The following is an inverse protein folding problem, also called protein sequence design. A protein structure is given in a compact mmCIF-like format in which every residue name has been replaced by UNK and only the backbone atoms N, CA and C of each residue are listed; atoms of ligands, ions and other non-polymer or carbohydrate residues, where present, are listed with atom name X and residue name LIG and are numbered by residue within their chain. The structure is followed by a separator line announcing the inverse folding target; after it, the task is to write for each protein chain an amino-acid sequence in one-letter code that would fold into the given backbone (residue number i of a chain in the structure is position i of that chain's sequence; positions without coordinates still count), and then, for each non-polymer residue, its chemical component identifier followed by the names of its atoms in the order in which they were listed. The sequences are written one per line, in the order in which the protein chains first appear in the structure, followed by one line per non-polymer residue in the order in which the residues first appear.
data_IF_929497736419
#
_entry.id   IF_929497736419
#
_cell.length_a   1.000
_cell.length_b   1.000
_cell.length_c   1.000
_cell.angle_alpha   90.00
_cell.angle_beta   90.00
_cell.angle_gamma   90.00
#
_symmetry.space_group_name_H-M   'P 1'
#
loop_
_entity.id
_entity.type
_entity.pdbx_description
1 polymer ?
#
# COMPACT_ATOMS: atom_id res chain seq x y z
N UNK A 1 -18.20 -12.67 0.45
CA UNK A 1 -17.21 -11.68 0.12
C UNK A 1 -17.37 -10.54 1.33
N UNK A 2 -16.34 -9.54 2.24
CA UNK A 2 -16.48 -8.82 2.86
C UNK A 2 -16.74 -7.73 2.27
N UNK A 3 -17.71 -6.55 3.17
CA UNK A 3 -17.69 -5.21 2.64
C UNK A 3 -17.30 -4.25 2.77
N UNK A 4 -16.51 -3.25 2.47
CA UNK A 4 -15.61 -2.24 2.70
C UNK A 4 -16.02 -1.06 1.99
N UNK A 5 -15.92 0.04 2.42
CA UNK A 5 -16.29 1.23 2.10
C UNK A 5 -14.91 2.68 2.18
N UNK A 6 -15.01 3.84 1.53
CA UNK A 6 -14.12 4.59 1.56
C UNK A 6 -14.40 6.03 1.98
N UNK A 7 -13.76 6.59 2.82
CA UNK A 7 -14.03 7.87 3.30
C UNK A 7 -13.08 8.82 3.77
N UNK A 8 -13.55 9.87 3.47
CA UNK A 8 -12.76 11.34 3.37
C UNK A 8 -13.34 12.61 4.62
N UNK A 9 -12.90 11.51 5.59
CA UNK A 9 -14.22 12.58 7.18
C UNK A 9 -13.60 13.62 7.28
N UNK A 10 -12.05 14.20 6.99
CA UNK A 10 -11.12 14.95 7.83
C UNK A 10 -11.45 16.53 6.07
N UNK A 11 -12.29 16.30 6.01
CA UNK A 11 -12.89 17.18 4.58
C UNK A 11 -13.95 17.60 4.31
N UNK A 12 -14.10 18.81 3.99
CA UNK A 12 -15.47 19.53 3.96
C UNK A 12 -15.65 20.43 2.29
N UNK A 13 -16.52 20.12 1.96
CA UNK A 13 -16.80 20.85 0.43
C UNK A 13 -17.64 22.49 0.95
N UNK A 14 -17.57 23.43 -0.15
CA UNK A 14 -17.77 24.85 0.42
C UNK A 14 -19.68 24.48 0.06
N UNK A 15 -19.99 23.36 -0.92
CA UNK A 15 -21.71 23.25 -1.09
C UNK A 15 -21.47 21.49 -0.29
N UNK A 16 -21.81 21.58 0.80
CA UNK A 16 -22.28 20.72 1.63
C UNK A 16 -23.20 21.13 2.12
N UNK A 17 -23.98 20.47 3.29
CA UNK A 17 -24.60 20.67 4.25
C UNK A 17 -23.89 20.96 5.32
N UNK A 18 -22.41 20.25 5.90
CA UNK A 18 -21.98 20.32 6.70
C UNK A 18 -21.31 22.10 7.01
N UNK A 19 -20.97 22.21 5.91
CA UNK A 19 -20.31 23.63 5.63
C UNK A 19 -21.10 24.95 5.66
N UNK A 20 -22.38 24.48 5.20
CA UNK A 20 -23.60 25.51 5.55
C UNK A 20 -24.38 26.03 6.84
N UNK A 21 -23.94 24.88 7.37
CA UNK A 21 -25.00 24.36 9.03
C UNK A 21 -23.29 25.19 9.81
N UNK A 22 -22.27 24.94 9.91
CA UNK A 22 -20.96 24.92 10.42
C UNK A 22 -19.80 25.55 9.65
N UNK A 23 -19.81 26.99 8.84
CA UNK A 23 -19.54 27.13 8.09
C UNK A 23 -17.57 27.89 8.79
N UNK A 24 -17.92 28.05 10.63
CA UNK A 24 -16.55 28.16 11.35
C UNK A 24 -15.53 27.08 11.61
N UNK A 25 -16.11 25.92 11.01
CA UNK A 25 -15.28 24.47 11.44
C UNK A 25 -14.07 23.92 10.45
N UNK A 26 -13.98 24.80 9.51
CA UNK A 26 -12.62 24.76 8.76
C UNK A 26 -11.52 25.87 9.41
N UNK A 27 -10.72 25.31 9.02
CA UNK A 27 -9.00 26.13 9.11
C UNK A 27 -9.47 27.58 8.23
N UNK A 28 -8.98 28.56 9.22
CA UNK A 28 -9.30 29.81 8.69
C UNK A 28 -9.01 30.90 9.55
N UNK A 29 -8.73 32.30 8.56
CA UNK A 29 -8.10 33.38 9.26
C UNK A 29 -9.23 34.23 9.19
N UNK A 30 -9.34 35.45 10.10
CA UNK A 30 -10.49 36.21 10.14
C UNK A 30 -9.83 37.07 9.14
N UNK A 31 -10.44 37.82 8.17
CA UNK A 31 -9.95 38.52 7.02
C UNK A 31 -8.81 37.82 6.01
N UNK A 32 -8.90 36.63 5.96
CA UNK A 32 -8.16 35.94 4.81
C UNK A 32 -9.11 35.07 4.29
N UNK A 33 -8.58 34.92 2.41
CA UNK A 33 -9.35 34.16 2.12
C UNK A 33 -9.13 32.48 1.89
N UNK A 34 -10.14 32.07 2.58
CA UNK A 34 -10.19 30.35 2.53
C UNK A 34 -9.46 29.74 1.42
N UNK A 35 -8.52 28.99 1.09
CA UNK A 35 -7.69 28.29 -0.02
C UNK A 35 -8.19 26.88 -0.22
N UNK A 36 -8.97 26.88 -1.59
CA UNK A 36 -9.67 25.64 -1.54
C UNK A 36 -8.72 24.57 -1.94
N UNK A 37 -8.64 23.22 -2.51
CA UNK A 37 -7.48 22.48 -3.02
C UNK A 37 -8.42 21.42 -3.39
N UNK A 38 -8.80 21.01 -4.55
CA UNK A 38 -9.72 19.46 -4.90
C UNK A 38 -11.10 20.24 -4.43
N UNK A 39 -11.54 21.40 -4.28
CA UNK A 39 -12.71 21.60 -3.86
C UNK A 39 -13.41 21.80 -2.43
N UNK A 40 -12.25 21.50 -2.02
CA UNK A 40 -12.75 21.26 -0.45
C UNK A 40 -11.67 21.78 0.69
N UNK A 41 -11.89 21.69 1.97
CA UNK A 41 -11.43 22.29 2.90
C UNK A 41 -11.06 21.65 4.08
N UNK A 42 -10.24 21.71 4.78
CA UNK A 42 -9.60 20.81 5.73
C UNK A 42 -10.80 21.28 7.61
N UNK A 43 -11.21 20.34 7.63
CA UNK A 43 -11.85 20.22 8.91
C UNK A 43 -10.98 20.30 10.44
N UNK A 44 -11.69 21.62 11.11
CA UNK A 44 -10.32 21.98 12.26
C UNK A 44 -11.00 21.12 13.04
N UNK A 45 -9.95 20.08 13.07
CA UNK A 45 -9.85 18.90 14.49
C UNK A 45 -9.19 19.19 15.61
N UNK A 46 -8.67 20.50 15.62
CA UNK A 46 -7.74 21.04 16.56
C UNK A 46 -9.24 21.95 17.81
N UNK A 47 -10.46 21.11 17.23
CA UNK A 47 -11.92 22.03 18.34
C UNK A 47 -12.10 20.09 18.88
N UNK A 48 -12.96 20.49 19.60
CA UNK A 48 -13.38 19.46 21.06
C UNK A 48 -14.85 19.12 19.79
N UNK A 49 -15.73 20.26 19.75
CA UNK A 49 -17.21 19.97 18.79
C UNK A 49 -17.28 19.47 17.51
N UNK A 50 -15.70 19.70 16.16
CA UNK A 50 -15.52 19.03 15.59
C UNK A 50 -15.11 17.51 15.23
N UNK A 51 -13.91 17.42 16.40
CA UNK A 51 -14.11 15.88 16.79
C UNK A 51 -14.67 15.07 17.10
N UNK A 52 -15.45 15.40 18.05
CA UNK A 52 -16.85 14.59 18.48
C UNK A 52 -18.42 14.32 17.52
N UNK A 53 -17.81 15.65 16.56
CA UNK A 53 -18.79 15.08 15.31
C UNK A 53 -18.71 14.26 14.70
N UNK A 54 -16.95 14.62 13.86
CA UNK A 54 -16.02 13.20 13.32
C UNK A 54 -16.73 11.97 13.62
N UNK A 55 -16.24 11.60 14.91
CA UNK A 55 -16.63 10.57 15.90
C UNK A 55 -17.50 9.99 15.54
N UNK A 56 -18.71 10.31 15.87
CA UNK A 56 -20.49 10.43 15.76
C UNK A 56 -20.78 9.79 14.58
N UNK A 57 -20.23 10.79 13.60
CA UNK A 57 -20.46 10.48 12.01
C UNK A 57 -19.91 9.06 11.79
N UNK A 58 -19.06 8.90 11.69
CA UNK A 58 -17.88 7.48 11.26
C UNK A 58 -18.43 6.21 12.01
N UNK A 59 -19.08 6.65 13.18
CA UNK A 59 -19.14 5.19 14.65
C UNK A 59 -20.98 5.19 14.05
N UNK A 60 -21.64 6.06 13.61
CA UNK A 60 -22.94 5.93 13.50
C UNK A 60 -22.88 5.04 11.98
N UNK A 61 -21.85 5.06 11.02
CA UNK A 61 -21.89 4.79 9.75
C UNK A 61 -21.64 3.30 9.72
N UNK A 62 -20.63 3.28 11.11
CA UNK A 62 -19.94 1.44 10.97
C UNK A 62 -21.03 0.43 12.07
N UNK A 63 -21.96 1.62 12.70
CA UNK A 63 -22.85 0.80 13.70
C UNK A 63 -24.16 0.58 12.56
N UNK A 64 -24.68 1.47 11.52
CA UNK A 64 -25.68 1.17 10.99
C UNK A 64 -25.45 0.29 9.67
N UNK A 65 -24.30 -0.06 9.43
CA UNK A 65 -23.92 -1.27 8.11
C UNK A 65 -23.10 -2.06 8.38
N UNK A 66 -23.22 -2.96 7.99
CA UNK A 66 -22.26 -3.93 7.78
C UNK A 66 -20.91 -4.25 7.07
N UNK A 67 -20.26 -3.09 7.28
CA UNK A 67 -18.95 -2.64 7.20
C UNK A 67 -17.69 -3.31 7.85
N UNK A 68 -16.75 -3.94 6.98
CA UNK A 68 -15.86 -4.85 7.74
C UNK A 68 -14.10 -3.79 7.21
N UNK A 69 -14.26 -3.07 6.42
CA UNK A 69 -13.13 -2.20 5.84
C UNK A 69 -13.34 -0.54 6.19
N UNK A 70 -12.50 -0.09 6.47
CA UNK A 70 -12.91 1.37 5.74
C UNK A 70 -11.34 1.93 5.05
N UNK A 71 -11.14 2.14 4.20
CA UNK A 71 -10.14 3.26 3.46
C UNK A 71 -10.27 4.78 4.06
N UNK A 72 -9.45 5.19 4.97
CA UNK A 72 -9.68 6.44 5.50
C UNK A 72 -8.91 7.37 5.00
N UNK A 73 -9.04 8.27 3.98
CA UNK A 73 -8.55 8.84 2.99
C UNK A 73 -8.13 10.91 3.20
N UNK A 74 -7.09 11.10 2.75
CA UNK A 74 -7.23 12.79 3.62
C UNK A 74 -5.95 13.11 2.09
N UNK A 75 -7.27 14.01 1.17
CA UNK A 75 -6.63 14.23 -0.16
C UNK A 75 -6.20 15.81 -0.64
N UNK A 76 -6.16 16.55 0.69
CA UNK A 76 -4.92 17.60 0.79
C UNK A 76 -4.11 18.09 2.19
N UNK A 77 -2.76 19.10 1.76
CA UNK A 77 -2.61 19.73 2.68
C UNK A 77 -3.10 21.08 3.56
N UNK A 78 -2.61 21.15 4.44
CA UNK A 78 -3.52 22.36 4.99
C UNK A 78 -3.26 23.91 4.81
N UNK A 79 -3.78 24.45 4.72
CA UNK A 79 -3.91 26.20 4.30
C UNK A 79 -4.62 27.22 5.63
N UNK A 80 -3.86 28.14 5.92
CA UNK A 80 -4.43 29.32 6.88
C UNK A 80 -4.60 28.42 7.73
N UNK A 81 -3.66 27.82 8.82
CA UNK A 81 -4.05 26.92 9.73
C UNK A 81 -4.52 27.76 11.41
N UNK A 82 -5.24 27.76 11.40
CA UNK A 82 -5.62 28.77 12.54
C UNK A 82 -7.48 28.96 12.54
N UNK A 83 -8.19 29.78 13.42
CA UNK A 83 -9.49 29.67 13.59
C UNK A 83 -9.57 31.34 14.20
N UNK A 84 -10.78 32.01 14.31
CA UNK A 84 -10.68 33.35 15.03
C UNK A 84 -10.00 33.17 16.30
N UNK A 85 -10.39 32.03 17.20
CA UNK A 85 -10.07 32.02 19.09
C UNK A 85 -9.27 31.94 18.94
N UNK A 86 -7.84 31.62 18.12
CA UNK A 86 -6.76 31.39 17.87
C UNK A 86 -5.59 32.38 17.32
N UNK A 87 -6.21 33.35 17.20
CA UNK A 87 -5.61 34.21 16.78
C UNK A 87 -4.55 35.52 17.69
N UNK A 88 -2.97 34.78 17.62
CA UNK A 88 -2.29 36.27 18.31
C UNK A 88 -2.10 34.85 19.43
N UNK A 89 -2.36 33.62 19.64
CA UNK A 89 -2.33 32.45 21.13
C UNK A 89 -1.11 31.62 20.33
N UNK A 90 -0.71 30.41 20.86
CA UNK A 90 0.24 30.05 20.09
C UNK A 90 -0.07 28.80 18.79
N UNK A 91 0.85 29.22 18.20
CA UNK A 91 0.48 28.46 16.44
C UNK A 91 0.90 27.40 16.22
N UNK A 92 1.21 26.82 17.34
CA UNK A 92 1.89 25.17 17.13
C UNK A 92 0.69 24.27 17.64
N UNK A 93 0.41 24.72 18.81
CA UNK A 93 -0.97 24.18 19.78
C UNK A 93 -2.07 23.34 18.13
N UNK A 94 -2.60 24.31 17.25
CA UNK A 94 -2.95 23.70 15.71
C UNK A 94 -2.60 22.22 15.34
N UNK A 95 -1.59 21.97 15.37
CA UNK A 95 -0.78 20.78 14.52
C UNK A 95 -0.85 19.78 15.22
N UNK A 96 -0.39 20.12 16.55
CA UNK A 96 -0.69 19.06 17.85
C UNK A 96 -1.72 18.40 18.12
N UNK A 97 -2.84 19.26 18.57
CA UNK A 97 -3.88 19.22 18.96
C UNK A 97 -4.88 18.39 17.75
N UNK A 98 -4.70 18.70 16.17
CA UNK A 98 -5.22 17.88 14.69
C UNK A 98 -4.57 16.44 14.96
N UNK A 99 -3.24 16.68 15.25
CA UNK A 99 -2.73 15.28 15.66
C UNK A 99 -3.40 14.40 16.35
N UNK A 100 -3.60 14.42 17.83
CA UNK A 100 -3.58 14.42 19.09
C UNK A 100 -4.93 13.57 18.57
N UNK A 101 -6.30 14.48 17.95
CA UNK A 101 -7.26 14.43 17.89
C UNK A 101 -7.88 13.57 17.02
N UNK A 102 -7.39 13.47 16.31
CA UNK A 102 -7.18 12.34 14.83
C UNK A 102 -6.92 10.94 15.34
N UNK A 103 -5.80 11.05 16.20
CA UNK A 103 -4.99 9.46 16.63
C UNK A 103 -6.59 8.84 17.73
N UNK A 104 -6.71 9.90 18.45
CA UNK A 104 -8.22 9.68 19.43
C UNK A 104 -9.11 8.82 18.63
N UNK A 105 -9.73 9.78 17.65
CA UNK A 105 -10.52 9.10 17.01
C UNK A 105 -10.58 8.08 16.40
N UNK A 106 -9.52 7.90 15.73
CA UNK A 106 -9.09 6.19 15.26
C UNK A 106 -8.51 5.89 16.24
N UNK A 107 -8.54 5.62 17.48
CA UNK A 107 -8.30 4.48 18.57
C UNK A 107 -9.97 4.75 19.36
N UNK A 108 -10.48 5.54 19.26
CA UNK A 108 -11.68 5.29 19.84
C UNK A 108 -12.79 4.21 18.78
N UNK A 109 -12.47 4.88 17.38
CA UNK A 109 -13.28 3.98 16.28
C UNK A 109 -12.70 2.59 16.59
N UNK A 110 -11.87 2.09 16.84
CA UNK A 110 -11.00 0.43 16.82
C UNK A 110 -11.53 0.25 17.94
N UNK A 111 -11.79 1.09 18.91
CA UNK A 111 -12.60 0.37 20.73
C UNK A 111 -14.14 -0.18 20.01
N UNK A 112 -14.52 0.31 19.41
CA UNK A 112 -15.92 0.81 19.14
C UNK A 112 -16.39 -0.61 18.08
N UNK A 113 -14.98 -0.93 17.39
CA UNK A 113 -15.86 -1.29 15.95
C UNK A 113 -14.39 -2.07 15.82
N UNK A 114 -13.81 -3.53 15.92
CA UNK A 114 -12.77 -4.01 16.55
C UNK A 114 -12.69 -5.42 15.58
N UNK A 115 -13.90 -5.62 14.73
CA UNK A 115 -13.80 -6.62 13.45
C UNK A 115 -13.44 -5.29 12.33
N UNK A 116 -13.57 -3.88 12.11
CA UNK A 116 -13.24 -3.76 11.26
C UNK A 116 -11.55 -3.02 10.75
N UNK A 117 -11.31 -3.44 10.07
CA UNK A 117 -9.78 -2.96 9.87
C UNK A 117 -9.65 -1.63 8.60
N UNK A 118 -8.96 -0.77 9.22
CA UNK A 118 -8.66 0.20 8.63
C UNK A 118 -7.74 0.18 8.16
N UNK A 119 -7.80 0.90 6.80
CA UNK A 119 -6.15 1.53 5.86
C UNK A 119 -6.51 2.75 5.42
N UNK A 120 -5.32 3.59 6.17
CA UNK A 120 -4.91 5.04 5.70
C UNK A 120 -4.45 5.21 4.28
N UNK A 121 -5.13 6.35 3.70
CA UNK A 121 -4.86 7.30 2.69
C UNK A 121 -4.25 8.44 2.48
N UNK A 122 -3.97 9.11 1.74
CA UNK A 122 -3.22 10.49 1.80
C UNK A 122 -2.86 11.00 0.06
N UNK A 123 -3.81 10.84 -0.61
CA UNK A 123 -3.56 11.03 -2.05
C UNK A 123 -2.24 10.02 -2.37
N UNK A 124 -2.86 8.59 -1.98
CA UNK A 124 -1.36 7.42 -1.69
C UNK A 124 -0.99 7.77 -0.05
N UNK A 125 0.20 7.50 -0.37
CA UNK A 125 1.59 7.48 1.07
C UNK A 125 1.72 9.01 1.44
N UNK A 126 0.96 9.75 1.23
CA UNK A 126 1.40 11.34 1.75
C UNK A 126 1.21 10.94 3.56
N UNK A 127 0.65 9.93 3.74
CA UNK A 127 0.52 9.85 5.50
C UNK A 127 0.52 8.45 6.07
N UNK A 128 2.41 7.85 5.95
CA UNK A 128 2.68 6.70 6.18
C UNK A 128 3.63 6.72 7.26
N UNK A 129 3.70 7.08 7.81
CA UNK A 129 4.34 6.79 9.54
C UNK A 129 3.59 5.94 10.42
N UNK A 130 4.73 6.07 11.85
CA UNK A 130 4.47 5.15 12.35
C UNK A 130 3.45 5.28 13.37
N UNK A 131 2.86 6.33 13.68
CA UNK A 131 2.14 7.12 14.49
C UNK A 131 0.75 6.82 13.96
N UNK A 132 0.47 7.04 12.81
CA UNK A 132 -0.79 6.30 11.72
C UNK A 132 -0.58 4.88 12.25
N UNK A 133 0.42 4.10 11.48
CA UNK A 133 0.69 2.77 11.43
C UNK A 133 0.45 1.91 12.75
N UNK A 134 0.42 2.55 13.66
CA UNK A 134 0.03 1.94 15.15
C UNK A 134 -1.57 1.93 15.44
N UNK A 135 -2.36 2.75 14.56
CA UNK A 135 -3.72 2.73 14.53
C UNK A 135 -4.37 2.21 13.72
N UNK A 136 -3.90 1.79 12.33
CA UNK A 136 -4.47 1.48 11.06
C UNK A 136 -4.15 -0.33 10.96
N UNK A 137 -4.63 -0.94 10.08
CA UNK A 137 -4.07 -2.49 9.61
C UNK A 137 -3.08 -2.36 8.39
N UNK A 138 -3.20 -1.25 7.74
CA UNK A 138 -2.56 -1.46 6.75
C UNK A 138 -2.93 0.11 5.51
N UNK A 139 -1.55 0.69 5.24
CA UNK A 139 -1.71 1.83 4.24
C UNK A 139 -1.93 1.89 2.59
N UNK A 140 -2.62 2.34 2.12
CA UNK A 140 -2.70 3.07 0.38
C UNK A 140 -1.21 3.65 0.26
N UNK A 141 0.07 2.61 -0.40
CA UNK A 141 1.46 3.32 -0.64
C UNK A 141 1.50 4.18 -1.96
N UNK A 142 0.76 4.20 -2.33
CA UNK A 142 0.63 5.09 -3.79
C UNK A 142 -0.63 5.29 -4.68
N UNK A 143 -0.81 6.27 -4.69
CA UNK A 143 -1.37 6.74 -6.33
C UNK A 143 -1.43 6.33 -7.55
N UNK A 144 0.50 5.95 -7.66
CA UNK A 144 0.91 5.82 -8.44
C UNK A 144 0.68 3.95 -8.68
N UNK A 145 -0.24 3.18 -9.66
CA UNK A 145 -0.28 1.93 -9.74
C UNK A 145 0.76 1.53 -10.68
N UNK A 146 1.30 2.12 -11.95
CA UNK A 146 2.51 1.64 -12.19
C UNK A 146 3.11 0.80 -12.22
N UNK A 147 3.13 -0.77 -12.36
CA UNK A 147 3.97 -1.89 -11.72
C UNK A 147 5.27 -1.90 -11.81
N UNK A 148 6.13 -0.67 -12.79
CA UNK A 148 7.61 -0.51 -13.42
C UNK A 148 7.68 0.91 -11.76
N UNK A 149 7.43 1.49 -11.90
CA UNK A 149 7.34 2.59 -10.81
C UNK A 149 7.29 2.26 -9.28
N UNK A 150 6.16 1.43 -9.04
CA UNK A 150 5.86 0.56 -8.03
C UNK A 150 6.97 0.07 -7.53
N UNK A 151 8.03 -0.39 -8.36
CA UNK A 151 9.27 -1.16 -7.93
C UNK A 151 9.64 -0.21 -6.85
N UNK A 152 10.50 0.80 -7.26
CA UNK A 152 11.30 1.77 -6.74
C UNK A 152 10.32 2.43 -5.11
N UNK A 153 8.86 2.26 -5.50
CA UNK A 153 8.24 3.35 -4.22
C UNK A 153 8.13 2.27 -3.01
N UNK A 154 7.92 0.49 -3.43
CA UNK A 154 7.54 -0.62 -3.00
C UNK A 154 9.19 -0.92 -2.17
N UNK A 155 10.13 -0.56 -2.70
CA UNK A 155 11.94 -0.65 -2.25
C UNK A 155 12.06 0.29 -1.35
N UNK A 156 11.31 1.53 -1.47
CA UNK A 156 11.66 2.40 -0.35
C UNK A 156 11.36 2.47 0.90
N UNK A 157 9.78 2.17 0.32
CA UNK A 157 8.50 1.96 1.40
C UNK A 157 9.54 0.80 2.44
N UNK A 158 10.16 -0.41 1.93
CA UNK A 158 10.49 -1.73 2.50
C UNK A 158 11.79 -1.12 3.13
N UNK A 159 12.29 -0.19 3.39
CA UNK A 159 13.50 0.12 4.49
C UNK A 159 12.91 0.33 5.92
N UNK A 160 11.96 0.75 5.95
CA UNK A 160 11.27 1.41 7.49
C UNK A 160 10.06 0.08 7.22
N UNK A 161 9.39 0.33 6.89
CA UNK A 161 8.37 -0.70 7.14
C UNK A 161 8.04 -2.28 6.72
N UNK A 162 6.78 -2.85 7.03
CA UNK A 162 7.01 -4.49 6.33
C UNK A 162 6.27 -4.78 4.89
N UNK A 163 6.05 -5.60 4.23
CA UNK A 163 5.27 -5.60 3.22
C UNK A 163 3.98 -5.91 3.59
N UNK A 164 3.31 -6.64 4.64
CA UNK A 164 1.79 -6.52 5.19
C UNK A 164 1.29 -5.39 4.95
N UNK A 165 1.52 -4.43 5.55
CA UNK A 165 1.02 -3.34 5.85
C UNK A 165 1.23 -2.44 4.32
N UNK A 166 1.85 -2.67 3.48
CA UNK A 166 2.14 -2.29 1.95
C UNK A 166 1.15 -2.47 0.90
N UNK A 167 -0.13 -2.03 0.64
CA UNK A 167 -0.82 -2.10 -0.03
C UNK A 167 -0.79 -1.64 -1.47
N UNK A 168 -0.89 -2.64 -2.51
CA UNK A 168 -0.27 -2.79 -4.27
C UNK A 168 -1.61 -3.16 -4.50
N UNK A 169 -1.81 -3.13 -5.91
CA UNK A 169 -3.21 -2.71 -6.68
C UNK A 169 -2.47 -3.53 -7.81
N UNK A 170 -3.55 -4.38 -8.71
CA UNK A 170 -3.12 -4.33 -9.55
C UNK A 170 -4.35 -3.39 -10.85
N UNK A 171 -4.14 -2.50 -11.37
CA UNK A 171 -5.32 -1.65 -12.11
C UNK A 171 -5.01 -1.76 -13.83
N UNK A 172 -5.97 -1.09 -14.45
CA UNK A 172 -5.70 -1.05 -15.48
C UNK A 172 -5.06 -0.30 -16.79
N UNK A 173 -4.85 -0.89 -17.63
CA UNK A 173 -3.34 -0.79 -18.47
C UNK A 173 -3.66 -0.80 -19.81
N UNK A 174 -3.60 0.52 -20.49
CA UNK A 174 -2.38 1.32 -20.15
C UNK A 174 -2.59 2.27 -18.69
N UNK A 175 -1.72 2.06 -18.03
CA UNK A 175 -1.80 3.08 -16.85
C UNK A 175 -1.78 4.32 -16.91
N UNK A 176 -2.89 4.92 -16.39
CA UNK A 176 -3.40 6.57 -16.46
C UNK A 176 -2.58 7.40 -15.91
N UNK A 177 -1.33 7.20 -15.59
CA UNK A 177 -0.78 8.68 -15.13
C UNK A 177 0.64 8.12 -15.84
N UNK A 178 1.43 7.34 -16.53
CA UNK A 178 2.22 7.07 -17.31
C UNK A 178 1.89 6.50 -18.31
N UNK A 179 0.73 6.20 -18.85
CA UNK A 179 0.43 5.18 -20.51
C UNK A 179 1.49 4.31 -20.38
N UNK A 180 2.17 3.40 -19.71
CA UNK A 180 2.57 2.76 -19.85
C UNK A 180 1.73 1.00 -19.96
N UNK A 181 2.20 0.32 -20.77
CA UNK A 181 1.54 -0.84 -21.10
C UNK A 181 2.55 -1.71 -20.43
N UNK A 182 2.23 -2.89 -19.55
CA UNK A 182 2.84 -4.01 -19.60
C UNK A 182 2.24 -4.96 -18.68
N UNK A 183 2.45 -6.38 -19.02
CA UNK A 183 2.00 -7.78 -19.29
C UNK A 183 1.15 -7.66 -17.80
N UNK A 184 0.33 -8.31 -17.87
CA UNK A 184 -1.12 -9.21 -16.76
C UNK A 184 0.27 -9.40 -15.30
N UNK A 185 0.83 -10.24 -15.78
CA UNK A 185 1.54 -11.08 -15.01
C UNK A 185 2.57 -10.49 -13.94
N UNK A 186 3.32 -8.83 -14.85
CA UNK A 186 3.95 -8.23 -14.01
C UNK A 186 3.28 -7.16 -13.42
N UNK A 187 2.18 -6.80 -13.81
CA UNK A 187 1.50 -6.06 -12.07
C UNK A 187 1.01 -6.95 -11.27
N UNK A 188 0.50 -7.99 -11.66
CA UNK A 188 0.33 -8.85 -10.19
C UNK A 188 1.82 -9.41 -10.08
N UNK A 189 3.00 -9.32 -10.42
CA UNK A 189 3.83 -9.92 -9.23
C UNK A 189 4.19 -8.46 -8.55
N UNK A 190 4.08 -7.29 -9.61
CA UNK A 190 4.46 -6.12 -9.26
C UNK A 190 3.51 -6.09 -7.32
N UNK A 191 2.58 -6.30 -7.49
CA UNK A 191 1.39 -6.15 -6.30
C UNK A 191 1.69 -7.48 -5.40
N UNK A 192 2.01 -8.10 -5.94
CA UNK A 192 2.05 -9.47 -4.99
C UNK A 192 3.40 -9.31 -3.78
N UNK A 193 4.25 -8.26 -4.58
CA UNK A 193 5.54 -7.66 -3.09
C UNK A 193 4.81 -6.96 -2.08
N UNK A 194 3.39 -6.94 -1.91
CA UNK A 194 3.17 -6.46 -0.67
C UNK A 194 1.54 -7.13 -0.30
N UNK A 195 0.68 -6.26 0.38
CA UNK A 195 -0.77 -6.67 0.38
C UNK A 195 -1.36 -6.34 -1.11
N UNK A 196 -1.70 -7.27 -1.77
CA UNK A 196 -2.20 -7.87 -3.12
C UNK A 196 -3.42 -7.18 -3.13
N UNK A 197 -4.31 -6.18 -3.94
CA UNK A 197 -5.41 -5.91 -4.20
C UNK A 197 -5.83 -5.90 -5.40
N UNK A 198 -6.96 -5.88 -6.57
CA UNK A 198 -7.33 -5.22 -7.31
C UNK A 198 -8.16 -4.85 -7.46
N UNK A 199 -7.98 -3.23 -8.45
CA UNK A 199 -8.82 -2.37 -8.60
C UNK A 199 -9.07 -1.61 -10.42
N UNK A 200 -8.74 -3.00 -11.01
CA UNK A 200 -9.22 -2.83 -12.73
C UNK A 200 -10.55 -3.28 -12.93
N UNK A 201 -11.11 -2.13 -14.15
CA UNK A 201 -12.74 -2.37 -14.10
C UNK A 201 -12.60 -4.08 -14.64
N UNK A 202 -12.51 -4.72 -13.73
CA UNK A 202 -12.64 -6.40 -14.50
C UNK A 202 -13.84 -6.89 -15.37
N UNK A 203 -14.73 -5.85 -15.83
CA UNK A 203 -15.81 -5.89 -16.97
C UNK A 203 -14.89 -6.16 -18.01
N UNK A 204 -14.02 -5.33 -18.25
CA UNK A 204 -13.07 -4.93 -19.68
C UNK A 204 -11.76 -5.73 -19.95
N UNK A 205 -12.21 -6.73 -18.59
CA UNK A 205 -10.82 -7.59 -19.06
C UNK A 205 -11.19 -8.85 -20.04
N UNK A 206 -10.34 -9.52 -20.58
CA UNK A 206 -10.93 -10.73 -21.57
C UNK A 206 -10.86 -11.89 -20.28
N UNK A 207 -11.04 -13.04 -20.89
CA UNK A 207 -11.25 -14.22 -20.57
C UNK A 207 -9.79 -14.85 -19.86
N UNK A 208 -9.15 -14.69 -20.98
CA UNK A 208 -7.63 -15.45 -20.63
C UNK A 208 -6.85 -14.48 -19.24
N UNK A 209 -6.98 -13.11 -19.52
CA UNK A 209 -6.73 -12.12 -18.46
C UNK A 209 -7.40 -12.31 -17.21
N UNK A 210 -9.08 -12.85 -17.01
CA UNK A 210 -9.33 -12.89 -16.37
C UNK A 210 -9.40 -14.87 -15.25
N UNK A 211 -8.36 -15.73 -16.49
CA UNK A 211 -8.00 -16.97 -16.36
C UNK A 211 -6.55 -16.87 -15.44
N UNK A 212 -5.66 -16.17 -16.25
CA UNK A 212 -4.46 -15.98 -15.36
C UNK A 212 -4.65 -15.21 -13.91
N UNK A 213 -5.24 -13.98 -13.79
CA UNK A 213 -5.81 -13.16 -12.58
C UNK A 213 -6.00 -14.14 -11.29
N UNK A 214 -6.46 -15.23 -11.86
CA UNK A 214 -7.23 -16.47 -10.75
C UNK A 214 -6.48 -17.41 -10.38
N UNK A 215 -5.67 -17.52 -11.42
CA UNK A 215 -4.10 -18.52 -11.21
C UNK A 215 -3.42 -17.68 -10.43
N UNK A 216 -3.06 -16.38 -10.45
CA UNK A 216 -2.33 -15.42 -9.61
C UNK A 216 -3.16 -15.39 -7.91
N UNK A 217 -3.83 -15.47 -8.35
CA UNK A 217 -4.58 -15.43 -6.91
C UNK A 217 -4.64 -16.44 -6.27
N UNK A 218 -4.35 -17.34 -6.92
CA UNK A 218 -4.35 -18.76 -6.01
C UNK A 218 -3.11 -18.91 -5.75
N UNK A 219 -1.99 -18.52 -6.67
CA UNK A 219 -1.00 -18.10 -6.28
C UNK A 219 -0.31 -17.46 -4.60
N UNK A 220 -0.76 -16.38 -5.36
CA UNK A 220 -0.29 -15.44 -4.09
C UNK A 220 -1.38 -15.63 -2.87
N UNK A 221 -2.41 -16.91 -2.65
CA UNK A 221 -3.36 -17.24 -1.19
C UNK A 221 -2.09 -18.38 -0.82
N UNK A 222 -1.78 -18.83 -1.33
CA UNK A 222 -0.75 -19.92 -1.18
C UNK A 222 0.79 -19.35 -0.66
N UNK A 223 1.45 -18.37 -1.46
CA UNK A 223 3.13 -17.84 -0.58
C UNK A 223 2.25 -16.20 0.32
N UNK A 224 1.67 -15.99 -0.04
CA UNK A 224 1.34 -14.28 1.07
C UNK A 224 1.72 -14.22 2.48
N UNK A 225 1.54 -15.69 3.30
CA UNK A 225 1.61 -15.19 4.72
C UNK A 225 3.58 -14.84 4.80
N UNK A 226 4.18 -15.95 3.48
CA UNK A 226 5.59 -15.93 3.37
C UNK A 226 5.99 -14.52 3.10
N UNK A 227 5.51 -13.82 2.19
CA UNK A 227 5.52 -12.40 2.13
C UNK A 227 5.19 -10.97 2.36
N UNK A 228 4.40 -11.61 3.25
CA UNK A 228 3.36 -10.44 4.08
C UNK A 228 4.39 -10.30 5.71
N UNK A 229 4.63 -11.68 5.97
CA UNK A 229 5.07 -12.12 7.46
C UNK A 229 6.61 -12.45 7.41
N UNK A 230 6.96 -12.20 6.41
CA UNK A 230 8.72 -13.04 6.37
C UNK A 230 9.77 -11.58 6.11
N UNK A 231 11.13 -12.75 6.51
CA UNK A 231 12.46 -11.76 6.49
C UNK A 231 12.32 -11.36 5.07
N UNK A 232 12.52 -9.96 4.48
CA UNK A 232 12.86 -9.23 3.32
C UNK A 232 13.94 -9.09 3.10
N UNK A 233 14.98 -9.96 2.13
CA UNK A 233 16.26 -9.57 1.41
C UNK A 233 16.05 -8.64 0.02
N UNK A 234 16.33 -7.69 -0.24
CA UNK A 234 16.61 -6.93 -1.46
C UNK A 234 17.22 -7.41 -2.35
N UNK A 235 17.99 -8.07 -3.11
CA UNK A 235 18.75 -8.70 -3.91
C UNK A 235 19.15 -7.35 -5.23
N UNK A 236 18.19 -7.43 -5.94
CA UNK A 236 19.06 -6.31 -7.05
C UNK A 236 17.38 -5.24 -7.06
N UNK A 237 18.15 -3.97 -6.70
CA UNK A 237 17.51 -2.37 -6.39
C UNK A 237 16.97 -2.07 -8.47
N UNK A 238 15.68 -1.58 -8.18
CA UNK A 238 14.93 -0.55 -9.17
C UNK A 238 16.14 0.22 -9.43
N UNK A 239 16.86 0.66 -9.01
CA UNK A 239 17.72 2.02 -9.23
C UNK A 239 18.82 1.74 -9.77
N UNK A 240 19.33 0.20 -10.22
CA UNK A 240 20.42 0.07 -10.36
C UNK A 240 20.13 -1.11 -11.88
N UNK A 241 20.84 -1.16 -12.90
CA UNK A 241 20.74 -2.15 -14.13
C UNK A 241 19.36 -2.39 -14.20
N UNK A 242 19.22 -3.38 -15.09
CA UNK A 242 17.46 -4.25 -16.19
C UNK A 242 16.74 -4.53 -15.09
N UNK A 243 17.26 -5.49 -13.92
CA UNK A 243 16.58 -6.01 -13.36
C UNK A 243 16.25 -5.81 -11.74
N UNK A 244 14.78 -5.84 -11.24
CA UNK A 244 14.83 -5.74 -9.33
C UNK A 244 14.66 -7.27 -9.31
N UNK A 245 14.97 -7.52 -7.82
CA UNK A 245 14.69 -8.95 -7.26
C UNK A 245 14.29 -8.64 -5.87
N UNK A 246 13.59 -8.92 -5.30
CA UNK A 246 13.25 -9.37 -3.63
C UNK A 246 13.05 -10.97 -3.54
N UNK A 247 13.67 -10.83 -2.20
CA UNK A 247 13.24 -12.19 -1.78
C UNK A 247 12.42 -12.17 -0.55
N UNK A 248 11.34 -13.17 -0.31
CA UNK A 248 10.97 -13.20 1.34
C UNK A 248 11.18 -14.66 1.75
N UNK A 249 11.88 -14.72 3.15
CA UNK A 249 12.01 -16.10 3.99
C UNK A 249 11.27 -15.66 4.91
N UNK A 250 10.51 -17.00 4.98
CA UNK A 250 9.66 -17.38 5.78
C UNK A 250 10.51 -17.38 7.34
N UNK A 251 9.99 -16.74 8.67
CA UNK A 251 10.22 -16.64 9.87
C UNK A 251 11.06 -18.24 10.54
N UNK A 252 10.49 -18.90 10.05
CA UNK A 252 10.54 -20.88 10.42
C UNK A 252 11.70 -21.25 9.43
N UNK A 253 12.15 -20.30 8.14
CA UNK A 253 13.14 -20.74 7.88
C UNK A 253 12.82 -21.90 6.37
N UNK A 254 11.45 -22.33 6.42
CA UNK A 254 11.24 -23.49 6.02
C UNK A 254 10.65 -23.32 4.03
N UNK A 255 10.19 -21.88 4.29
CA UNK A 255 9.63 -21.62 3.02
C UNK A 255 10.63 -20.29 2.59
N UNK A 256 10.74 -20.41 1.14
CA UNK A 256 11.39 -18.94 0.36
C UNK A 256 10.59 -18.66 -0.89
N UNK A 257 10.32 -17.35 -0.76
CA UNK A 257 9.22 -16.72 -2.40
C UNK A 257 10.78 -15.29 -2.82
N UNK A 258 10.87 -15.46 -4.04
CA UNK A 258 11.53 -14.61 -4.96
C UNK A 258 10.90 -13.94 -5.96
N UNK A 259 10.70 -12.95 -6.14
CA UNK A 259 9.95 -12.24 -7.42
C UNK A 259 10.90 -11.27 -7.78
N UNK A 260 11.08 -11.90 -9.11
CA UNK A 260 11.96 -11.17 -9.86
C UNK A 260 11.36 -10.40 -11.19
N UNK A 261 11.77 -9.54 -12.00
CA UNK A 261 11.07 -8.70 -13.11
C UNK A 261 12.25 -7.56 -13.51
N UNK A 262 12.18 -8.29 -14.51
CA UNK A 262 12.90 -7.79 -16.31
C UNK A 262 12.46 -6.48 -16.79
N UNK A 263 13.07 -5.51 -16.53
CA UNK A 263 12.80 -3.83 -17.02
C UNK A 263 12.44 -3.63 -18.39
N UNK A 264 13.62 -4.01 -18.71
CA UNK A 264 13.40 -3.89 -20.59
C UNK A 264 14.82 -4.85 -21.63
N UNK A 265 14.62 -5.53 -21.98
CA UNK A 265 15.49 -6.93 -22.55
C UNK A 265 16.21 -5.95 -23.46
N UNK A 266 17.62 -6.21 -23.01
CA UNK A 266 18.41 -5.58 -23.77
C UNK A 266 19.85 -7.00 -24.38
N UNK A 267 20.42 -6.82 -25.36
CA UNK A 267 21.45 -7.66 -26.27
C UNK A 267 20.59 -9.54 -25.96
N UNK A 268 19.57 -9.93 -25.83
CA UNK A 268 19.20 -10.80 -25.64
C UNK A 268 19.70 -12.03 -24.26
N UNK A 269 20.43 -11.52 -23.26
CA UNK A 269 20.65 -11.41 -22.21
C UNK A 269 19.31 -11.52 -21.15
N UNK A 270 18.87 -12.96 -20.88
CA UNK A 270 17.51 -13.40 -20.95
C UNK A 270 18.09 -14.30 -19.18
N UNK A 271 19.52 -14.61 -19.30
CA UNK A 271 19.46 -15.08 -17.74
C UNK A 271 20.15 -14.23 -16.12
N UNK A 272 19.37 -14.56 -15.31
CA UNK A 272 19.62 -13.49 -14.22
C UNK A 272 19.97 -14.51 -13.08
N UNK A 273 21.40 -14.17 -12.62
CA UNK A 273 21.90 -14.96 -11.67
C UNK A 273 21.59 -14.32 -10.13
N UNK A 274 21.23 -14.89 -9.33
CA UNK A 274 20.29 -14.37 -7.95
C UNK A 274 21.11 -15.16 -6.87
N UNK A 275 22.09 -14.58 -6.19
CA UNK A 275 22.55 -15.01 -4.87
C UNK A 275 21.69 -14.72 -3.58
N UNK A 276 20.86 -15.68 -3.20
CA UNK A 276 19.63 -15.38 -2.25
C UNK A 276 20.39 -15.32 -0.85
N UNK A 277 19.65 -15.04 -0.02
CA UNK A 277 20.15 -14.53 1.59
C UNK A 277 19.10 -15.20 2.65
N UNK A 278 19.79 -15.18 4.24
CA UNK A 278 19.08 -15.86 4.78
C UNK A 278 18.47 -17.57 4.99
N UNK A 279 19.35 -18.01 4.12
CA UNK A 279 19.04 -19.45 3.60
C UNK A 279 20.22 -20.49 4.77
N UNK A 280 20.09 -21.94 5.59
CA UNK A 280 20.69 -22.29 5.90
C UNK A 280 21.49 -23.01 5.01
N UNK A 281 22.76 -23.16 4.92
CA UNK A 281 23.63 -23.50 3.83
C UNK A 281 23.52 -24.87 3.77
N UNK A 282 23.78 -25.65 5.14
CA UNK A 282 23.30 -27.44 4.88
C UNK A 282 22.09 -27.57 4.65
N UNK A 283 20.76 -27.07 4.76
CA UNK A 283 19.25 -27.59 4.24
C UNK A 283 19.19 -27.43 2.60
N UNK A 284 18.60 -28.62 2.15
CA UNK A 284 18.19 -28.84 0.80
C UNK A 284 16.84 -28.27 0.62
N UNK A 285 16.18 -27.50 -0.47
CA UNK A 285 15.57 -26.62 -0.85
C UNK A 285 14.97 -27.14 -2.12
N UNK A 286 13.63 -27.51 -2.39
CA UNK A 286 12.55 -27.82 -3.60
C UNK A 286 12.22 -26.48 -4.69
N UNK A 287 12.38 -26.05 -5.69
CA UNK A 287 11.29 -25.15 -6.26
C UNK A 287 10.20 -26.26 -6.63
N UNK A 288 9.00 -25.59 -5.85
CA UNK A 288 7.42 -26.20 -6.23
C UNK A 288 6.68 -26.43 -6.97
N UNK A 289 7.84 -25.43 -8.41
CA UNK A 289 7.27 -25.59 -9.45
C UNK A 289 7.60 -26.35 -10.76
N UNK A 290 9.08 -27.01 -10.49
CA UNK A 290 9.56 -27.70 -11.40
C UNK A 290 10.73 -28.48 -11.00
N UNK A 291 10.64 -29.26 -9.28
CA UNK A 291 10.84 -29.64 -8.27
C UNK A 291 12.35 -30.18 -8.28
N UNK A 292 13.48 -28.88 -9.02
CA UNK A 292 14.39 -28.85 -9.01
C UNK A 292 14.62 -28.56 -7.44
N UNK A 293 15.82 -29.52 -6.99
CA UNK A 293 16.15 -29.11 -5.46
C UNK A 293 17.60 -28.80 -5.73
N UNK A 294 18.14 -27.69 -4.70
CA UNK A 294 19.46 -27.31 -4.74
C UNK A 294 20.14 -27.25 -2.97
N UNK A 295 20.81 -27.48 -2.82
CA UNK A 295 21.39 -27.18 -1.69
C UNK A 295 21.42 -25.70 -1.24
N UNK A 296 21.36 -24.69 0.13
CA UNK A 296 21.33 -23.71 0.43
C UNK A 296 22.58 -22.90 0.59
N UNK A 297 23.68 -23.44 0.43
CA UNK A 297 25.05 -23.24 0.22
C UNK A 297 24.85 -22.95 -1.54
N UNK A 298 24.79 -23.63 -2.30
CA UNK A 298 24.63 -23.25 -3.85
C UNK A 298 23.56 -22.62 -3.91
N UNK A 299 22.04 -22.00 -3.51
CA UNK A 299 21.62 -20.90 -3.99
C UNK A 299 22.28 -19.19 -3.04
N UNK A 300 23.40 -19.40 -1.87
CA UNK A 300 23.93 -18.28 -1.27
C UNK A 300 24.79 -18.00 -2.47
N UNK A 301 26.15 -18.85 -2.69
CA UNK A 301 27.40 -18.55 -3.41
C UNK A 301 26.95 -18.55 -4.57
N UNK A 302 26.04 -20.04 -5.51
CA UNK A 302 26.53 -19.77 -7.03
C UNK A 302 25.13 -18.79 -7.49
N UNK A 303 24.07 -18.83 -6.97
CA UNK A 303 22.65 -18.33 -7.01
C UNK A 303 21.70 -18.90 -8.02
N UNK A 304 20.08 -18.82 -8.16
CA UNK A 304 19.28 -19.14 -8.68
C UNK A 304 19.30 -18.77 -9.95
N UNK A 305 19.26 -19.35 -10.75
CA UNK A 305 19.42 -19.03 -11.80
C UNK A 305 17.90 -18.95 -12.62
N UNK A 306 17.35 -17.13 -12.82
CA UNK A 306 16.44 -17.35 -13.67
C UNK A 306 15.88 -16.52 -14.99
N UNK A 307 15.30 -17.16 -15.15
CA UNK A 307 15.19 -16.83 -17.31
C UNK A 307 14.05 -15.47 -17.22
N UNK A 308 14.31 -14.89 -17.72
CA UNK A 308 13.09 -13.28 -18.30
C UNK A 308 13.22 -13.09 -19.56
N UNK A 309 12.59 -13.04 -20.78
CA UNK A 309 12.45 -12.81 -22.14
C UNK A 309 11.74 -12.04 -22.31
N UNK A 310 11.64 -10.78 -23.15
CA UNK A 310 11.43 -9.44 -23.92
C UNK A 310 11.05 -8.47 -22.37
N UNK A 311 10.57 -7.39 -23.18
CA UNK A 311 10.39 -6.06 -21.61
C UNK A 311 9.18 -6.56 -20.92
N UNK A 312 9.46 -6.31 -19.58
CA UNK A 312 8.87 -6.24 -18.72
C UNK A 312 8.15 -7.43 -18.54
N UNK A 313 8.92 -8.74 -18.60
CA UNK A 313 8.76 -10.10 -17.90
C UNK A 313 8.97 -9.93 -16.07
N UNK A 314 8.95 -11.69 -16.00
CA UNK A 314 8.66 -11.26 -14.41
C UNK A 314 8.50 -12.78 -14.24
N UNK A 315 9.14 -13.10 -12.77
CA UNK A 315 9.01 -14.70 -12.31
C UNK A 315 8.79 -14.40 -11.10
N UNK A 316 8.10 -15.95 -10.45
CA UNK A 316 8.20 -16.12 -8.63
C UNK A 316 8.66 -17.17 -8.87
N UNK A 317 9.43 -17.60 -8.18
CA UNK A 317 10.25 -18.83 -7.64
C UNK A 317 9.74 -19.38 -6.07
N UNK A 318 9.13 -20.41 -5.76
CA UNK A 318 8.67 -20.86 -4.99
C UNK A 318 9.54 -22.16 -3.99
N UNK A 319 10.56 -21.69 -3.31
CA UNK A 319 11.00 -22.73 -2.60
C UNK A 319 11.01 -23.27 -1.39
N UNK A 320 10.15 -24.58 -1.10
CA UNK A 320 10.42 -25.41 -0.10
C UNK A 320 11.66 -26.01 0.21
N UNK A 321 11.56 -25.82 1.86
CA UNK A 321 13.14 -26.81 2.80
C UNK A 321 12.13 -28.07 2.49
N UNK A 322 13.12 -29.50 2.30
CA UNK A 322 13.16 -30.70 2.48
C UNK A 322 13.88 -31.47 3.31
#
# INVERSE_FOLDING_TARGET
MRFGIWVEPEMVNRDSNLYRAHPDWVYHFPRRSRTEFRNQFVLNLARDDVREWMLTTVDRLLSEHNIEFVKWDMNRHFTEPGWPEEVGKNPRRIWIDHVRNLYWILDELRRRHPNVAFESCSGGGGRVDLGILSRVDQVWTSDNTDAFDRLRIQEGFSFAYIPRVMMCWVTDCPNMLTQRTVPLRYRFHSAMAGSLGIGGDLSKWSDEDLAEARDLVKTYKRVRSVIQNGLVYRLQSPRKGSVTATQYVARNHDEVVVLVWGHSQQFGESKVLLRLRGLEEDALYVDATNGTSYSGAYLAHHGLEVRLINDFDSRMVHLDRI
#
